data_IF_262777590341
#
_entry.id   IF_262777590341
#
_cell.length_a   1.000
_cell.length_b   1.000
_cell.length_c   1.000
_cell.angle_alpha   90.00
_cell.angle_beta   90.00
_cell.angle_gamma   90.00
#
_symmetry.space_group_name_H-M   'P 1'
#
loop_
_entity.id
_entity.type
_entity.pdbx_description
1 polymer ?
#
# COMPACT_ATOMS: atom_id res chain seq x y z
N UNK A 1 10.65 2.43 -9.16
CA UNK A 1 9.55 2.07 -8.38
C UNK A 1 8.37 2.99 -8.93
N UNK A 2 8.97 4.08 -9.30
CA UNK A 2 7.27 4.98 -10.12
C UNK A 2 6.38 4.10 -10.59
N UNK A 3 7.01 3.50 -11.66
CA UNK A 3 6.67 2.49 -12.71
C UNK A 3 5.55 1.46 -12.11
N UNK A 4 5.63 0.81 -11.16
CA UNK A 4 4.94 -0.13 -10.08
C UNK A 4 3.47 0.33 -9.44
N UNK A 5 3.60 1.90 -9.31
CA UNK A 5 2.27 2.22 -8.87
C UNK A 5 1.49 2.61 -10.01
N UNK A 6 1.76 3.17 -11.23
CA UNK A 6 1.50 2.90 -12.62
C UNK A 6 0.70 1.75 -13.18
N UNK A 7 1.27 0.97 -12.61
CA UNK A 7 1.17 -0.61 -13.17
C UNK A 7 -0.57 -1.08 -12.25
N UNK A 8 -0.35 -0.28 -10.77
CA UNK A 8 -1.45 -1.11 -10.33
C UNK A 8 -2.72 -0.28 -10.87
N UNK A 9 -2.70 1.03 -11.22
CA UNK A 9 -3.56 2.09 -11.62
C UNK A 9 -3.99 1.46 -12.86
N UNK A 10 -3.49 1.36 -13.87
CA UNK A 10 -3.45 0.49 -15.22
C UNK A 10 -4.04 -0.58 -15.19
N UNK A 11 -3.59 -2.23 -13.59
CA UNK A 11 -4.74 -2.77 -14.00
C UNK A 11 -5.89 -2.22 -13.40
N UNK A 12 -6.29 -1.37 -12.71
CA UNK A 12 -7.93 -0.84 -12.27
C UNK A 12 -8.54 -1.22 -13.17
N UNK A 13 -8.07 -0.21 -14.19
CA UNK A 13 -9.16 0.16 -15.01
C UNK A 13 -10.04 -0.92 -15.96
N UNK A 14 -8.70 -2.23 -16.48
CA UNK A 14 -9.40 -3.20 -17.44
C UNK A 14 -10.32 -3.88 -16.49
N UNK A 15 -10.20 -3.74 -14.99
CA UNK A 15 -10.64 -5.35 -13.70
C UNK A 15 -12.34 -4.14 -13.68
N UNK A 16 -12.11 -3.11 -13.62
CA UNK A 16 -13.67 -2.79 -13.91
C UNK A 16 -14.67 -2.83 -14.89
N UNK A 17 -13.97 -2.34 -16.28
CA UNK A 17 -14.27 -2.62 -17.48
C UNK A 17 -15.15 -3.70 -17.55
N UNK A 18 -14.33 -5.20 -17.42
CA UNK A 18 -14.88 -6.54 -17.64
C UNK A 18 -16.32 -6.28 -16.18
N UNK A 19 -15.55 -5.96 -14.86
CA UNK A 19 -16.82 -6.09 -13.87
C UNK A 19 -18.51 -6.07 -14.05
N UNK A 20 -18.00 -4.80 -15.00
CA UNK A 20 -19.49 -3.75 -15.56
C UNK A 20 -20.51 -4.90 -16.25
N UNK A 21 -20.22 -5.05 -17.29
CA UNK A 21 -21.19 -6.26 -18.24
C UNK A 21 -21.45 -7.76 -17.54
N UNK A 22 -20.78 -7.91 -17.10
CA UNK A 22 -21.07 -9.17 -15.75
C UNK A 22 -21.79 -8.66 -15.23
N UNK A 23 -22.06 -7.67 -14.25
CA UNK A 23 -22.68 -7.78 -13.09
C UNK A 23 -24.08 -7.16 -13.61
N UNK A 24 -24.25 -6.30 -14.56
CA UNK A 24 -25.35 -5.93 -15.92
C UNK A 24 -26.14 -6.85 -16.35
N UNK A 25 -25.12 -8.39 -16.98
CA UNK A 25 -25.87 -9.47 -17.36
C UNK A 25 -26.79 -10.04 -15.64
N UNK A 26 -25.62 -10.00 -14.77
CA UNK A 26 -26.38 -11.23 -13.44
C UNK A 26 -27.66 -10.51 -13.26
N UNK A 27 -27.73 -8.94 -13.08
CA UNK A 27 -28.74 -8.25 -12.20
C UNK A 27 -30.02 -8.52 -13.64
N UNK A 28 -29.58 -8.46 -14.79
CA UNK A 28 -30.84 -8.41 -15.57
C UNK A 28 -31.62 -10.19 -15.47
N UNK A 29 -30.80 -11.31 -15.21
CA UNK A 29 -31.54 -12.65 -15.09
C UNK A 29 -32.20 -12.96 -13.76
N UNK A 30 -31.70 -11.78 -12.35
CA UNK A 30 -32.47 -12.49 -11.56
C UNK A 30 -33.45 -11.69 -11.59
N UNK A 31 -34.53 -13.03 -11.17
CA UNK A 31 -36.06 -13.25 -11.28
C UNK A 31 -36.68 -12.81 -10.33
N UNK A 32 -36.28 -11.93 -9.03
CA UNK A 32 -36.86 -11.69 -8.15
C UNK A 32 -35.91 -10.05 -7.77
N UNK A 33 -36.46 -9.18 -6.57
CA UNK A 33 -36.72 -8.12 -6.22
C UNK A 33 -35.21 -7.93 -5.47
N UNK A 34 -35.37 -9.21 -4.55
CA UNK A 34 -34.25 -9.68 -3.54
C UNK A 34 -33.15 -9.86 -4.08
N UNK A 35 -32.88 -11.02 -5.09
CA UNK A 35 -31.83 -11.01 -5.89
C UNK A 35 -31.22 -9.55 -6.36
N UNK A 36 -31.76 -8.81 -7.22
CA UNK A 36 -31.40 -7.76 -7.73
C UNK A 36 -30.43 -6.95 -6.68
N UNK A 37 -31.20 -7.07 -4.99
CA UNK A 37 -30.90 -5.71 -3.84
C UNK A 37 -29.42 -6.49 -3.71
N UNK A 38 -29.49 -7.94 -3.45
CA UNK A 38 -27.61 -8.68 -3.10
C UNK A 38 -26.88 -8.59 -3.99
N UNK A 39 -27.29 -8.47 -5.29
CA UNK A 39 -26.42 -8.38 -6.33
C UNK A 39 -25.48 -7.04 -5.93
N UNK A 40 -26.71 -6.14 -6.52
CA UNK A 40 -26.08 -4.49 -6.16
C UNK A 40 -25.02 -3.97 -5.06
N UNK A 41 -25.53 -5.03 -4.08
CA UNK A 41 -24.65 -4.69 -2.46
C UNK A 41 -23.91 -5.54 -2.95
N UNK A 42 -23.62 -6.84 -3.48
CA UNK A 42 -21.92 -7.23 -3.72
C UNK A 42 -21.36 -6.68 -4.69
N UNK A 43 -21.85 -5.83 -5.55
CA UNK A 43 -21.23 -4.76 -6.91
C UNK A 43 -20.12 -3.90 -5.71
N UNK A 44 -21.41 -3.06 -5.01
CA UNK A 44 -20.94 -2.32 -4.20
C UNK A 44 -19.74 -2.50 -3.73
N UNK A 45 -19.78 -3.52 -2.48
CA UNK A 45 -18.64 -4.19 -1.84
C UNK A 45 -17.85 -4.33 -2.74
N UNK A 46 -17.73 -4.88 -3.94
CA UNK A 46 -16.49 -5.48 -4.82
C UNK A 46 -15.46 -3.84 -4.95
N UNK A 47 -16.60 -3.39 -5.63
CA UNK A 47 -15.50 -1.85 -6.22
C UNK A 47 -15.24 -1.28 -4.77
N UNK A 48 -15.67 -1.17 -3.92
CA UNK A 48 -15.16 -0.68 -2.70
C UNK A 48 -13.77 -1.83 -1.72
N UNK A 49 -13.86 -2.66 -2.48
CA UNK A 49 -12.92 -3.70 -2.12
C UNK A 49 -11.76 -3.49 -2.75
N UNK A 50 -11.81 -2.97 -3.93
CA UNK A 50 -10.62 -2.93 -5.43
C UNK A 50 -10.22 -1.25 -5.07
N UNK A 51 -10.93 -0.48 -4.97
CA UNK A 51 -10.60 0.67 -4.60
C UNK A 51 -10.03 0.60 -3.37
N UNK A 52 -9.87 -0.15 -1.89
CA UNK A 52 -9.12 -0.18 -0.87
C UNK A 52 -7.69 -0.93 -1.03
N UNK A 53 -7.53 -2.21 -2.07
CA UNK A 53 -6.68 -2.58 -2.50
C UNK A 53 -5.96 -1.54 -3.18
N UNK A 54 -5.94 -0.63 -4.04
CA UNK A 54 -5.69 0.26 -4.89
C UNK A 54 -5.05 1.36 -3.90
N UNK A 55 -5.43 1.28 -3.29
CA UNK A 55 -4.70 2.99 -1.58
C UNK A 55 -4.18 2.05 -0.98
N UNK A 56 -3.87 0.75 -0.41
CA UNK A 56 -3.10 0.17 -0.09
C UNK A 56 -2.17 -0.05 -0.53
N UNK A 57 -2.26 -0.97 -2.10
CA UNK A 57 -0.87 -1.07 -2.74
C UNK A 57 -0.42 0.30 -2.93
N UNK A 58 -0.65 1.20 -3.37
CA UNK A 58 -0.18 2.43 -3.52
C UNK A 58 0.59 3.16 -2.19
N UNK A 59 0.13 2.94 -1.05
CA UNK A 59 0.53 3.18 0.51
C UNK A 59 1.54 2.35 0.65
N UNK A 60 1.26 1.22 0.48
CA UNK A 60 2.62 0.28 0.97
C UNK A 60 4.02 0.50 -0.14
N UNK A 61 4.00 0.62 -1.56
CA UNK A 61 4.77 0.91 -2.07
C UNK A 61 5.61 2.49 -1.81
N UNK A 62 5.01 3.41 -1.34
CA UNK A 62 5.21 4.51 -0.53
C UNK A 62 6.07 4.38 0.40
N UNK A 63 5.42 3.83 1.44
CA UNK A 63 5.84 2.88 2.48
C UNK A 63 7.41 2.27 2.37
N UNK A 64 7.88 1.53 1.63
CA UNK A 64 8.95 0.78 0.69
C UNK A 64 9.91 2.38 0.54
N UNK A 65 9.29 3.16 -0.30
CA UNK A 65 9.86 4.26 -0.91
C UNK A 65 10.82 5.18 0.23
N UNK A 66 10.03 5.56 1.23
CA UNK A 66 10.24 6.10 2.35
C UNK A 66 11.10 5.42 3.54
N UNK A 67 11.66 3.59 3.45
CA UNK A 67 12.35 3.30 3.83
C UNK A 67 13.74 3.61 3.34
N UNK A 68 13.87 3.73 1.84
CA UNK A 68 14.70 3.54 0.95
C UNK A 68 15.52 4.63 1.18
N UNK A 69 14.52 6.13 1.03
CA UNK A 69 14.91 6.91 1.49
C UNK A 69 15.85 7.92 2.90
N UNK A 70 15.06 7.38 4.09
CA UNK A 70 16.08 7.38 5.21
C UNK A 70 17.14 6.29 5.20
N UNK A 71 17.12 5.50 4.39
CA UNK A 71 18.63 4.69 4.19
C UNK A 71 19.04 5.80 3.83
N UNK A 72 18.94 6.10 2.37
CA UNK A 72 20.28 6.75 1.83
C UNK A 72 20.39 7.72 2.50
N UNK A 73 19.34 8.79 3.48
CA UNK A 73 19.95 10.07 4.21
C UNK A 73 21.07 8.98 5.20
N UNK A 74 20.64 7.55 5.61
CA UNK A 74 21.87 7.84 6.96
C UNK A 74 23.34 7.23 5.96
N UNK A 75 23.16 6.40 5.07
CA UNK A 75 24.61 5.97 4.47
C UNK A 75 25.24 7.54 3.68
N UNK A 76 24.35 8.79 3.35
CA UNK A 76 24.96 9.89 3.09
C UNK A 76 25.87 10.67 4.53
N UNK A 77 25.42 10.26 5.43
CA UNK A 77 25.38 11.12 6.92
C UNK A 77 27.07 10.13 7.26
N UNK A 78 27.33 8.88 6.60
CA UNK A 78 28.24 8.18 7.09
C UNK A 78 29.46 7.89 5.82
N UNK A 79 29.10 8.64 4.82
CA UNK A 79 29.79 8.81 3.84
C UNK A 79 29.68 6.96 2.93
N UNK A 80 29.04 6.63 2.98
CA UNK A 80 28.90 5.42 1.83
C UNK A 80 28.48 5.43 1.06
N UNK A 81 29.04 4.57 -0.32
CA UNK A 81 28.25 5.03 -1.75
C UNK A 81 26.90 4.53 -1.17
N UNK A 82 25.75 5.20 -2.12
CA UNK A 82 24.35 4.54 -2.43
C UNK A 82 24.52 3.47 -3.00
N UNK A 83 25.09 3.26 -4.09
CA UNK A 83 25.33 1.39 -4.65
C UNK A 83 25.79 0.37 -4.19
N UNK A 84 26.39 0.23 -2.71
CA UNK A 84 27.03 -0.19 -1.83
C UNK A 84 25.60 -0.96 -1.13
N UNK A 85 24.37 -0.67 -0.83
CA UNK A 85 23.05 -0.98 -0.71
C UNK A 85 22.42 -1.77 -0.98
N UNK A 86 21.96 -1.01 -2.51
CA UNK A 86 21.41 -1.18 -3.53
C UNK A 86 21.77 -2.42 -4.14
N UNK A 87 22.67 -3.15 -3.94
CA UNK A 87 23.71 -4.72 -4.59
C UNK A 87 22.34 -6.06 -4.46
N UNK A 88 21.87 -6.35 -4.89
CA UNK A 88 21.62 -7.53 -4.84
C UNK A 88 22.42 -8.73 -4.55
N UNK A 89 22.79 -9.55 -3.50
CA UNK A 89 23.47 -10.39 -3.60
C UNK A 89 24.70 -10.21 -2.60
N UNK A 90 25.35 -9.36 -2.13
CA UNK A 90 26.34 -8.37 -1.62
C UNK A 90 25.59 -8.02 0.17
N UNK A 91 25.46 -8.92 1.08
CA UNK A 91 25.65 -8.20 3.16
C UNK A 91 26.24 -7.78 3.17
N UNK A 92 26.87 -6.46 3.11
CA UNK A 92 28.14 -5.98 3.84
C UNK A 92 27.34 -6.07 5.04
N UNK A 93 27.68 -6.51 6.16
CA UNK A 93 27.66 -6.73 7.55
C UNK A 93 27.67 -4.98 8.32
N UNK A 94 28.27 -4.44 7.98
CA UNK A 94 28.33 -3.16 8.86
C UNK A 94 27.24 -2.23 7.83
N UNK A 95 26.91 -2.18 6.75
CA UNK A 95 25.89 -1.04 6.20
C UNK A 95 24.75 -1.81 6.78
N UNK A 96 24.17 -3.19 6.73
CA UNK A 96 23.47 -3.65 7.69
C UNK A 96 22.78 -3.21 8.94
N UNK A 97 24.37 -3.04 9.76
CA UNK A 97 24.28 -2.61 10.97
C UNK A 97 23.98 -0.89 10.88
N UNK A 98 24.24 -0.02 10.42
CA UNK A 98 24.01 1.24 10.27
C UNK A 98 22.32 1.22 9.65
N UNK A 99 22.19 0.86 8.40
CA UNK A 99 20.79 1.06 8.12
C UNK A 99 19.80 0.62 9.64
N UNK A 100 19.67 -0.47 9.88
CA UNK A 100 19.05 -0.73 11.18
C UNK A 100 19.31 0.33 12.44
N UNK A 101 20.37 1.18 12.26
CA UNK A 101 20.59 2.21 13.49
C UNK A 101 19.76 3.62 13.15
N UNK A 102 20.30 3.74 12.12
CA UNK A 102 20.25 5.07 10.84
C UNK A 102 18.11 5.64 10.83
N UNK A 103 17.53 4.25 11.08
CA UNK A 103 16.17 4.75 10.81
C UNK A 103 15.28 4.37 12.00
N UNK A 104 15.35 5.08 12.73
CA UNK A 104 13.86 5.06 14.46
C UNK A 104 12.96 5.16 13.82
N UNK A 105 11.85 4.01 14.40
CA UNK A 105 10.58 4.40 13.72
C UNK A 105 10.09 4.95 15.18
N UNK A 106 10.32 6.66 15.14
CA UNK A 106 8.94 7.60 15.91
C UNK A 106 8.26 7.86 15.39
N UNK A 107 7.41 7.89 16.36
CA UNK A 107 5.99 8.33 15.38
C UNK A 107 6.27 10.24 14.99
N UNK A 108 5.56 10.46 14.04
CA UNK A 108 5.44 11.82 13.71
C UNK A 108 5.11 13.06 14.60
N UNK A 109 4.30 12.87 16.05
CA UNK A 109 3.86 13.79 16.51
C UNK A 109 5.30 14.21 17.75
N UNK A 110 5.83 12.74 18.24
CA UNK A 110 7.14 12.66 19.23
C UNK A 110 8.41 13.55 18.71
N UNK A 111 8.61 13.53 17.41
CA UNK A 111 9.54 14.06 16.57
C UNK A 111 10.00 15.55 16.62
N UNK A 112 10.88 15.76 18.18
CA UNK A 112 11.30 16.81 18.95
C UNK A 112 12.46 17.42 17.98
N UNK A 113 13.41 16.29 17.27
CA UNK A 113 14.66 16.89 16.87
C UNK A 113 14.71 16.50 15.22
N UNK A 114 14.78 18.00 14.24
CA UNK A 114 14.80 17.70 12.85
C UNK A 114 15.95 16.10 12.50
N UNK A 115 16.99 15.87 12.62
CA UNK A 115 17.84 15.34 12.03
C UNK A 115 17.06 13.92 12.41
N UNK A 116 16.08 13.48 12.86
CA UNK A 116 15.06 11.76 12.61
C UNK A 116 14.48 11.89 11.75
N UNK A 117 14.62 11.47 10.52
CA UNK A 117 13.64 11.15 9.72
C UNK A 117 12.02 11.12 10.05
N UNK A 118 11.26 11.59 9.54
CA UNK A 118 9.53 11.55 9.51
C UNK A 118 8.73 10.77 8.49
N UNK A 119 8.58 9.48 9.19
CA UNK A 119 7.94 8.58 8.01
C UNK A 119 6.02 8.98 7.83
N UNK A 120 5.70 9.71 8.62
CA UNK A 120 4.48 10.42 8.82
C UNK A 120 3.51 9.24 8.37
N UNK A 121 2.50 8.98 7.85
CA UNK A 121 1.44 8.00 7.71
C UNK A 121 2.13 6.58 7.07
N UNK A 122 3.56 6.31 6.69
CA UNK A 122 3.88 5.25 6.47
C UNK A 122 4.58 4.27 7.52
N UNK A 123 4.46 5.32 8.85
CA UNK A 123 5.28 4.60 9.65
C UNK A 123 4.43 3.67 10.35
N UNK A 124 3.12 3.33 10.27
CA UNK A 124 2.28 1.95 10.57
C UNK A 124 2.61 0.72 9.74
N UNK A 125 3.25 0.90 8.47
CA UNK A 125 3.34 -0.23 7.85
C UNK A 125 4.88 -0.84 7.99
N UNK A 126 5.87 0.10 8.42
CA UNK A 126 7.06 -0.21 9.11
C UNK A 126 7.27 -0.69 10.10
N UNK A 127 6.24 -0.25 11.11
CA UNK A 127 5.95 -0.79 12.41
C UNK A 127 5.28 -2.15 12.65
N UNK A 128 4.34 -2.26 11.99
CA UNK A 128 3.53 -3.76 11.29
C UNK A 128 4.21 -5.18 10.72
N UNK A 129 5.68 -4.42 10.36
CA UNK A 129 6.73 -5.35 9.83
C UNK A 129 5.87 -5.93 8.58
N UNK A 130 4.80 -5.21 8.02
CA UNK A 130 4.52 -5.38 6.83
C UNK A 130 5.30 -5.39 5.47
N UNK A 131 6.27 -4.30 5.30
CA UNK A 131 7.19 -3.72 4.16
C UNK A 131 8.40 -4.88 4.51
N UNK A 132 9.10 -5.75 5.84
CA UNK A 132 9.83 -6.42 5.75
C UNK A 132 9.86 -7.87 4.86
N UNK A 133 10.84 -8.36 4.15
CA UNK A 133 11.21 -8.96 2.94
C UNK A 133 10.53 -10.82 3.68
N UNK A 134 10.32 -10.80 4.95
CA UNK A 134 10.43 -11.93 6.02
C UNK A 134 8.74 -12.04 5.90
N UNK A 135 7.65 -10.93 5.92
CA UNK A 135 6.41 -11.34 5.86
C UNK A 135 5.81 -12.01 4.52
N UNK A 136 5.28 -12.62 4.78
CA UNK A 136 4.35 -13.72 3.65
C UNK A 136 3.40 -12.58 2.80
N UNK A 137 3.49 -12.82 1.43
CA UNK A 137 2.69 -11.97 0.74
C UNK A 137 1.18 -12.05 1.35
N UNK A 138 0.83 -13.29 1.41
CA UNK A 138 -0.64 -12.98 1.32
C UNK A 138 -1.20 -12.05 2.83
N UNK A 139 -0.12 -11.51 3.82
CA UNK A 139 -0.02 -10.76 5.23
C UNK A 139 0.12 -9.51 4.61
N UNK A 140 0.80 -9.08 3.78
CA UNK A 140 1.02 -8.09 3.30
C UNK A 140 -0.29 -7.52 2.20
N UNK A 141 -0.66 -8.14 1.31
CA UNK A 141 -2.16 -8.08 0.83
C UNK A 141 -3.20 -7.74 2.11
N UNK A 142 -3.42 -8.43 2.75
CA UNK A 142 -4.72 -8.02 4.03
C UNK A 142 -4.17 -6.86 4.98
N UNK A 143 -3.56 -6.80 4.75
CA UNK A 143 -3.13 -5.15 5.49
C UNK A 143 -3.16 -4.57 5.06
N UNK A 144 -2.72 -4.50 3.95
CA UNK A 144 -2.67 -2.86 2.63
C UNK A 144 -4.23 -3.37 2.80
N UNK A 145 -4.43 -3.96 2.45
CA UNK A 145 -6.56 -3.82 1.85
C UNK A 145 -6.84 -3.29 3.31
N UNK A 146 -6.76 -4.14 4.49
CA UNK A 146 -7.51 -3.12 5.49
C UNK A 146 -7.10 -1.66 5.97
N UNK A 147 -5.59 -1.31 5.57
CA UNK A 147 -5.35 -0.18 5.98
C UNK A 147 -6.35 0.78 5.02
N UNK A 148 -6.30 0.31 3.56
CA UNK A 148 -6.86 0.78 2.19
C UNK A 148 -8.68 1.01 2.54
N UNK A 149 -9.56 0.01 3.04
CA UNK A 149 -10.55 -0.37 3.84
C UNK A 149 -10.85 0.81 4.81
N UNK A 150 -9.70 0.98 5.62
CA UNK A 150 -9.93 2.30 6.76
C UNK A 150 -10.06 4.02 5.88
N UNK A 151 -9.24 3.81 5.10
CA UNK A 151 -8.95 5.19 4.07
C UNK A 151 -10.06 5.46 2.95
N UNK A 152 -10.63 4.61 2.66
CA UNK A 152 -11.31 4.62 1.93
C UNK A 152 -13.01 4.90 1.92
N UNK A 153 -13.31 4.74 3.72
CA UNK A 153 -14.44 5.36 4.25
C UNK A 153 -14.79 6.46 3.98
N UNK A 154 -13.84 7.63 4.04
CA UNK A 154 -14.45 8.97 3.90
C UNK A 154 -14.65 9.50 2.45
N UNK A 155 -14.31 8.56 1.45
CA UNK A 155 -15.22 8.85 -0.02
C UNK A 155 -16.68 8.54 -0.17
N UNK A 156 -17.74 9.33 0.43
CA UNK A 156 -19.13 9.16 -0.14
C UNK A 156 -19.37 9.16 -1.80
N UNK A 157 -19.17 7.58 -2.06
CA UNK A 157 -19.51 7.35 -3.07
C UNK A 157 -20.60 7.78 -3.14
N UNK A 158 -21.46 8.81 -4.07
CA UNK A 158 -22.61 9.10 -4.01
C UNK A 158 -23.53 8.31 -5.34
N UNK A 159 -23.50 7.38 -4.78
CA UNK A 159 -24.26 6.10 -6.09
C UNK A 159 -25.48 6.32 -6.25
N UNK A 160 -26.02 7.26 -7.26
CA UNK A 160 -27.81 7.22 -7.57
C UNK A 160 -27.85 6.08 -7.73
N UNK A 161 -28.92 5.55 -6.69
CA UNK A 161 -29.94 4.61 -6.93
C UNK A 161 -31.20 5.67 -6.58
#
# INVERSE_FOLDING_TARGET
>A
MECAKYMVLVQYVPRIVRLYPFFNEVTRTAGILTEKLWIAAAYNLLLYMLASHVVGSVWYILSVESEIRCWSQGLKNANISETTYMSCGHQNSTVLSLLNSSCPLKNPDDIDDPSVFNFGIYIDALRSRVVQSTTHFPRKIFYCLWWGLRNVRLVKIHTHI
#
